data_IF_527317026798
#
_entry.id   IF_527317026798
#
_cell.length_a   1.000
_cell.length_b   1.000
_cell.length_c   1.000
_cell.angle_alpha   90.00
_cell.angle_beta   90.00
_cell.angle_gamma   90.00
#
_symmetry.space_group_name_H-M   'P 1'
#
loop_
_entity.id
_entity.type
_entity.pdbx_description
1 polymer ?
#
# COMPACT_ATOMS: atom_id res chain seq x y z
N UNK A 1 17.00 -7.07 -32.19
CA UNK A 1 16.22 -6.09 -31.05
C UNK A 1 16.67 -4.78 -30.80
N UNK A 2 16.06 -3.68 -31.44
CA UNK A 2 16.47 -2.66 -30.79
C UNK A 2 15.91 -2.37 -29.69
N UNK A 3 16.29 -2.05 -28.12
CA UNK A 3 15.76 -1.93 -26.94
C UNK A 3 14.43 -0.46 -26.95
N UNK A 4 13.43 -0.87 -26.90
CA UNK A 4 12.54 -0.09 -27.26
C UNK A 4 12.85 1.29 -26.29
N UNK A 5 12.20 2.54 -27.07
CA UNK A 5 12.63 3.92 -26.62
C UNK A 5 11.98 4.07 -25.45
N UNK A 6 11.93 3.48 -24.71
CA UNK A 6 11.46 3.34 -22.75
C UNK A 6 12.76 3.45 -22.34
N UNK A 7 13.74 2.81 -22.69
CA UNK A 7 15.27 3.03 -22.13
C UNK A 7 15.95 3.71 -21.77
N UNK A 8 15.69 4.74 -23.00
CA UNK A 8 15.94 6.54 -23.51
C UNK A 8 15.70 7.44 -22.35
N UNK A 9 14.65 6.99 -21.77
CA UNK A 9 13.85 7.45 -20.80
C UNK A 9 14.12 7.13 -19.07
N UNK A 10 15.38 7.26 -18.37
CA UNK A 10 15.67 6.79 -16.86
C UNK A 10 14.52 6.60 -16.00
N UNK A 11 13.40 6.12 -16.30
CA UNK A 11 12.45 5.84 -15.23
C UNK A 11 13.25 5.12 -13.89
N UNK A 12 13.55 5.68 -13.37
CA UNK A 12 13.65 5.29 -11.70
C UNK A 12 12.57 6.60 -10.87
N UNK A 13 11.43 6.08 -10.82
CA UNK A 13 10.32 7.29 -10.54
C UNK A 13 10.51 7.27 -8.83
N UNK A 14 10.79 8.25 -8.37
CA UNK A 14 10.49 8.02 -6.96
C UNK A 14 9.50 9.42 -6.32
N UNK A 15 9.40 8.48 -5.46
CA UNK A 15 8.12 9.55 -4.44
C UNK A 15 8.52 8.88 -2.90
N UNK A 16 7.73 9.58 -2.23
CA UNK A 16 8.18 9.63 -0.81
C UNK A 16 6.59 10.67 0.09
N UNK A 17 6.22 9.40 1.10
CA UNK A 17 5.11 10.18 1.80
C UNK A 17 5.59 10.14 2.82
N UNK A 18 5.30 11.33 4.08
CA UNK A 18 5.79 11.16 5.81
C UNK A 18 4.23 11.24 5.98
N UNK A 19 3.25 10.55 6.71
CA UNK A 19 2.17 10.10 7.35
C UNK A 19 2.04 9.75 8.77
N UNK A 20 1.72 10.98 9.92
CA UNK A 20 1.13 10.63 10.98
C UNK A 20 0.04 10.41 11.76
N UNK A 21 -0.67 9.24 11.99
CA UNK A 21 -2.20 9.01 12.35
C UNK A 21 -2.23 8.45 13.91
N UNK A 22 -2.77 9.56 14.76
CA UNK A 22 -2.90 9.28 15.92
C UNK A 22 -1.12 8.99 16.60
N UNK A 23 -0.79 8.19 17.07
CA UNK A 23 0.61 7.75 17.65
C UNK A 23 1.50 7.20 16.80
N UNK A 24 0.47 6.69 15.24
CA UNK A 24 1.66 6.37 14.11
C UNK A 24 2.18 7.05 13.48
N UNK A 25 3.70 6.98 12.78
CA UNK A 25 4.51 8.12 12.08
C UNK A 25 5.39 7.45 11.49
N UNK A 26 4.76 7.15 10.26
CA UNK A 26 5.56 6.80 9.54
C UNK A 26 6.17 7.12 7.73
N UNK A 27 7.11 6.82 7.20
CA UNK A 27 7.29 7.35 6.30
C UNK A 27 7.63 6.04 5.01
N UNK A 28 6.49 6.38 3.96
CA UNK A 28 6.65 5.40 2.40
C UNK A 28 7.89 6.33 1.73
N UNK A 29 8.69 5.42 1.15
CA UNK A 29 9.38 5.97 0.26
C UNK A 29 9.12 4.58 -0.83
N UNK A 30 8.40 5.06 -2.56
CA UNK A 30 8.75 4.47 -3.53
C UNK A 30 9.88 4.56 -4.73
N UNK A 31 10.20 3.28 -5.14
CA UNK A 31 10.96 3.05 -6.24
C UNK A 31 10.78 2.57 -7.58
N UNK A 32 10.95 3.19 -8.36
CA UNK A 32 11.16 1.64 -9.61
C UNK A 32 9.90 2.44 -10.62
N UNK A 33 9.57 2.11 -11.42
CA UNK A 33 9.54 0.77 -12.21
C UNK A 33 10.88 0.49 -12.50
N UNK A 34 12.15 -0.63 -12.12
CA UNK A 34 13.06 -0.83 -12.64
C UNK A 34 13.35 -2.42 -12.99
N UNK A 35 14.45 -2.41 -14.07
CA UNK A 35 14.54 -4.05 -14.15
C UNK A 35 14.75 -4.66 -13.16
N UNK A 36 14.34 -5.82 -12.69
CA UNK A 36 14.45 -6.84 -12.22
C UNK A 36 15.69 -7.56 -11.93
N UNK A 37 16.06 -7.61 -10.82
CA UNK A 37 17.66 -7.76 -10.63
C UNK A 37 16.82 -9.63 -10.25
N UNK A 38 16.12 -10.31 -10.10
CA UNK A 38 15.64 -11.47 -9.95
C UNK A 38 15.06 -12.06 -11.06
N UNK A 39 16.21 -12.64 -11.86
CA UNK A 39 16.16 -13.65 -13.31
C UNK A 39 15.50 -15.04 -13.30
N UNK A 40 15.39 -15.28 -12.40
CA UNK A 40 15.17 -16.62 -11.26
C UNK A 40 13.05 -16.54 -11.08
N UNK A 41 13.07 -15.53 -11.02
CA UNK A 41 11.63 -15.81 -10.70
C UNK A 41 10.76 -15.07 -11.99
N UNK A 42 11.72 -14.50 -12.94
CA UNK A 42 11.05 -14.03 -14.38
C UNK A 42 10.40 -14.68 -15.09
N UNK A 43 9.36 -15.68 -14.87
CA UNK A 43 8.19 -16.00 -15.67
C UNK A 43 6.86 -14.88 -16.13
N UNK A 44 6.99 -13.54 -15.49
CA UNK A 44 6.10 -12.68 -15.14
C UNK A 44 5.94 -11.80 -16.34
N UNK A 45 4.82 -11.86 -16.68
CA UNK A 45 4.29 -11.02 -17.88
C UNK A 45 3.75 -9.58 -17.10
N UNK A 46 4.07 -9.31 -15.89
CA UNK A 46 4.00 -8.31 -15.18
C UNK A 46 4.64 -7.54 -14.00
N UNK A 47 4.59 -6.95 -14.00
CA UNK A 47 5.46 -5.86 -12.56
C UNK A 47 5.26 -6.88 -11.01
N UNK A 48 5.94 -6.74 -10.68
CA UNK A 48 6.16 -6.81 -9.24
C UNK A 48 6.55 -6.01 -8.81
N UNK A 49 5.60 -6.22 -7.69
CA UNK A 49 5.31 -4.78 -6.36
C UNK A 49 6.05 -5.92 -5.14
N UNK A 50 6.90 -5.23 -4.24
CA UNK A 50 8.07 -5.59 -3.22
C UNK A 50 8.01 -4.64 -2.37
N UNK A 51 7.55 -4.98 -0.99
CA UNK A 51 7.24 -4.38 0.17
C UNK A 51 8.32 -4.44 1.04
N UNK A 52 9.00 -3.67 2.00
CA UNK A 52 9.75 -3.49 2.84
C UNK A 52 9.27 -3.03 4.26
N UNK A 53 9.46 -2.99 5.17
CA UNK A 53 8.93 -2.58 6.45
C UNK A 53 10.13 -2.34 7.18
N UNK A 54 10.86 -1.52 7.40
CA UNK A 54 11.95 -1.46 8.74
C UNK A 54 10.89 -0.44 9.91
N UNK A 55 11.37 -1.00 11.21
CA UNK A 55 11.13 -0.53 12.29
C UNK A 55 12.64 -0.45 13.17
N UNK A 56 12.60 0.55 13.86
CA UNK A 56 13.40 1.00 14.75
C UNK A 56 14.23 -0.20 15.70
N UNK A 57 13.08 -1.08 16.24
CA UNK A 57 13.36 -1.92 16.97
C UNK A 57 13.19 -3.46 16.37
N UNK A 58 12.73 -3.97 15.35
CA UNK A 58 13.08 -5.24 14.46
C UNK A 58 12.50 -5.45 13.52
N UNK A 59 12.95 -5.85 12.43
CA UNK A 59 12.21 -5.73 11.20
C UNK A 59 11.63 -7.01 10.77
N UNK A 60 11.31 -8.38 11.79
CA UNK A 60 10.75 -9.54 11.48
C UNK A 60 9.72 -9.67 11.88
N UNK A 61 9.49 -8.72 12.69
CA UNK A 61 7.39 -8.24 13.02
C UNK A 61 6.51 -8.19 12.03
N UNK A 62 7.25 -7.54 10.51
CA UNK A 62 5.95 -7.12 9.47
C UNK A 62 6.02 -8.09 8.15
N UNK A 63 6.79 -9.17 8.30
CA UNK A 63 7.20 -10.01 7.27
C UNK A 63 5.16 -10.31 6.24
N UNK A 64 4.30 -10.81 7.07
CA UNK A 64 3.09 -11.03 6.98
C UNK A 64 2.18 -9.89 6.68
N UNK A 65 2.74 -8.57 6.77
CA UNK A 65 2.02 -7.20 6.50
C UNK A 65 2.90 -6.82 5.35
N UNK A 66 4.20 -7.17 5.08
CA UNK A 66 4.93 -6.63 3.87
C UNK A 66 4.39 -7.51 2.79
N UNK A 67 3.69 -9.19 3.20
CA UNK A 67 3.47 -9.88 2.06
C UNK A 67 1.94 -9.21 1.20
N UNK A 68 1.14 -9.26 2.71
CA UNK A 68 -0.21 -8.33 2.11
C UNK A 68 -0.54 -6.99 0.87
N UNK A 69 0.85 -6.45 2.19
CA UNK A 69 0.98 -4.71 1.26
C UNK A 69 1.16 -4.86 -0.17
N UNK A 70 2.41 -5.60 -0.75
CA UNK A 70 2.80 -6.19 -1.58
C UNK A 70 1.68 -6.68 -2.84
N UNK A 71 0.44 -7.42 -1.91
CA UNK A 71 -0.12 -7.99 -2.76
C UNK A 71 -1.46 -6.74 -3.13
N UNK A 72 -1.88 -6.15 -2.29
CA UNK A 72 -2.60 -5.16 -2.23
C UNK A 72 -2.16 -3.74 -3.28
N UNK A 73 -0.97 -3.59 -2.92
CA UNK A 73 -0.56 -2.15 -3.96
C UNK A 73 -0.28 -3.17 -5.57
N UNK A 74 0.10 -4.47 -5.98
CA UNK A 74 -0.18 -4.97 -6.92
C UNK A 74 -1.36 -5.10 -7.62
N UNK A 75 -2.62 -4.91 -6.97
CA UNK A 75 -4.26 -4.58 -7.40
C UNK A 75 -4.69 -2.96 -7.45
N UNK A 76 -3.72 -2.36 -6.96
CA UNK A 76 -3.86 -0.33 -6.92
C UNK A 76 -3.39 -0.33 -7.94
N UNK A 77 -2.05 -0.52 -8.24
CA UNK A 77 -1.47 -0.10 -9.70
C UNK A 77 -1.15 -1.16 -10.82
N UNK A 78 -1.32 -0.17 -11.83
CA UNK A 78 -1.26 -1.03 -13.18
C UNK A 78 -0.32 -2.00 -13.69
N UNK A 79 0.19 -2.33 -12.79
CA UNK A 79 1.49 -3.66 -12.88
C UNK A 79 1.08 -4.29 -14.38
N UNK A 80 0.32 -3.85 -15.38
CA UNK A 80 0.60 -4.52 -16.50
C UNK A 80 1.10 -3.49 -17.64
N UNK A 81 0.99 -2.29 -17.32
CA UNK A 81 2.16 -1.31 -17.98
C UNK A 81 3.52 -1.56 -17.97
N UNK A 82 3.90 -1.71 -17.13
CA UNK A 82 5.18 -2.40 -16.20
C UNK A 82 5.60 -3.67 -16.41
N UNK A 83 6.12 -4.20 -17.81
CA UNK A 83 5.92 -5.84 -17.47
C UNK A 83 7.64 -5.90 -16.98
N UNK A 84 8.06 -7.16 -16.83
CA UNK A 84 9.32 -7.55 -16.47
C UNK A 84 10.20 -5.95 -15.35
N UNK A 85 9.47 -5.65 -14.83
CA UNK A 85 9.83 -4.32 -13.56
C UNK A 85 9.21 -4.96 -12.85
N UNK A 86 10.07 -4.18 -11.45
CA UNK A 86 9.95 -4.01 -10.27
C UNK A 86 9.51 -2.59 -9.53
N UNK A 87 8.63 -2.73 -8.74
CA UNK A 87 8.31 -1.37 -7.82
C UNK A 87 8.78 -1.84 -5.96
N UNK A 88 9.44 -1.02 -5.98
CA UNK A 88 9.81 -1.09 -4.32
C UNK A 88 9.18 -0.42 -3.57
N UNK A 89 8.42 -0.76 -2.28
CA UNK A 89 8.02 0.48 -1.35
C UNK A 89 8.49 -0.25 -0.29
N UNK A 90 9.25 1.18 0.32
CA UNK A 90 10.14 0.97 1.79
C UNK A 90 9.75 1.82 2.40
N UNK A 91 9.24 1.07 3.77
CA UNK A 91 8.51 1.89 4.71
C UNK A 91 9.77 2.11 6.24
N UNK A 92 9.74 3.46 6.36
CA UNK A 92 10.37 3.37 7.91
C UNK A 92 9.44 3.91 8.78
N UNK A 93 9.44 3.03 10.23
CA UNK A 93 8.46 3.25 11.12
C UNK A 93 9.31 4.06 11.84
N UNK A 94 8.76 5.46 12.38
CA UNK A 94 8.93 6.01 13.81
C UNK A 94 8.52 5.84 15.21
N UNK A 95 7.11 5.68 14.92
CA UNK A 95 5.94 5.50 15.99
C UNK A 95 5.33 4.56 15.11
N UNK A 96 4.88 3.38 16.37
CA UNK A 96 3.81 2.61 16.47
C UNK A 96 2.63 2.49 17.30
N UNK A 97 1.39 1.92 17.06
CA UNK A 97 0.53 1.85 18.02
C UNK A 97 -0.56 0.82 17.05
N UNK A 98 -1.49 0.79 17.73
CA UNK A 98 -2.39 -0.45 17.17
C UNK A 98 -2.96 0.07 15.49
N UNK A 99 -2.68 1.03 14.99
CA UNK A 99 -3.57 1.83 13.40
C UNK A 99 -2.34 1.64 12.95
N UNK A 100 -1.44 0.93 12.62
CA UNK A 100 -0.20 1.03 11.80
C UNK A 100 -0.81 0.57 10.58
N UNK A 101 -1.41 -0.02 10.61
CA UNK A 101 -1.86 -1.02 8.77
C UNK A 101 -1.97 0.26 8.21
N UNK A 102 -3.70 1.03 8.56
CA UNK A 102 -4.04 1.52 7.31
C UNK A 102 -2.91 2.84 7.00
N UNK A 103 -2.50 3.26 8.02
CA UNK A 103 -1.10 4.58 8.13
C UNK A 103 -0.24 3.83 6.79
N UNK A 104 0.08 2.95 7.18
CA UNK A 104 1.08 2.22 6.17
C UNK A 104 0.46 2.63 4.66
N UNK A 105 -0.53 2.31 4.28
CA UNK A 105 -1.55 1.87 3.03
C UNK A 105 -1.81 3.41 2.84
N UNK A 106 -2.14 4.12 3.27
CA UNK A 106 -2.64 5.93 3.24
C UNK A 106 -1.16 6.42 2.75
N UNK A 107 0.03 6.12 3.37
CA UNK A 107 1.46 6.95 3.08
C UNK A 107 1.89 5.91 2.31
N UNK A 108 2.37 4.78 1.61
CA UNK A 108 2.44 4.36 0.78
C UNK A 108 1.90 4.22 -0.99
N UNK A 109 0.39 4.81 -0.31
CA UNK A 109 -0.62 5.39 -2.11
C UNK A 109 -0.05 6.85 -1.92
N UNK A 110 -0.09 7.21 -1.44
CA UNK A 110 0.70 8.81 -1.46
C UNK A 110 1.74 8.93 -2.00
N UNK A 111 3.05 7.77 -1.70
CA UNK A 111 4.26 8.31 -2.15
C UNK A 111 3.93 7.36 -3.54
N UNK A 112 3.20 6.27 -3.89
CA UNK A 112 2.90 5.62 -5.63
C UNK A 112 2.34 7.11 -6.20
N UNK A 113 1.38 7.89 -5.64
CA UNK A 113 1.10 9.15 -6.44
C UNK A 113 2.15 9.72 -6.70
N UNK A 114 3.09 10.14 -5.89
CA UNK A 114 4.27 11.19 -6.24
C UNK A 114 5.09 10.56 -6.92
N UNK A 115 5.37 9.57 -6.80
CA UNK A 115 6.27 8.77 -7.98
C UNK A 115 5.35 8.29 -9.51
N UNK A 116 4.13 9.54 -9.24
CA UNK A 116 3.52 9.37 -10.65
C UNK A 116 3.18 8.23 -11.48
N UNK A 117 3.34 6.96 -10.41
CA UNK A 117 2.97 5.49 -10.98
C UNK A 117 1.13 5.60 -11.50
N UNK A 118 1.01 4.55 -12.50
CA UNK A 118 -0.38 4.40 -12.95
C UNK A 118 -1.01 3.81 -11.71
N UNK A 119 -2.35 4.54 -11.24
CA UNK A 119 -3.39 3.58 -10.88
C UNK A 119 -4.62 3.34 -11.27
N UNK A 120 -4.79 1.73 -11.02
CA UNK A 120 -6.21 1.46 -11.45
C UNK A 120 -7.71 1.82 -10.60
N UNK A 121 -7.52 2.75 -9.31
CA UNK A 121 -8.23 2.89 -8.85
C UNK A 121 -7.46 4.06 -7.34
N UNK A 122 -8.51 5.24 -7.20
CA UNK A 122 -7.96 5.45 -5.39
C UNK A 122 -8.34 4.62 -4.24
N UNK A 123 -7.29 4.88 -3.55
CA UNK A 123 -7.75 4.56 -1.81
C UNK A 123 -7.94 5.29 -0.81
N UNK A 124 -8.28 4.95 -0.09
CA UNK A 124 -8.36 5.07 1.32
C UNK A 124 -8.04 3.90 2.32
N UNK A 125 -7.51 3.86 3.46
CA UNK A 125 -7.83 3.13 4.47
C UNK A 125 -7.88 3.83 6.19
N UNK A 126 -8.69 2.85 6.62
CA UNK A 126 -8.26 3.00 8.05
C UNK A 126 -8.24 2.25 9.18
N UNK A 127 -7.94 2.14 10.40
CA UNK A 127 -8.06 1.46 10.90
C UNK A 127 -9.33 1.42 12.03
N UNK A 128 -10.25 0.64 12.49
CA UNK A 128 -11.09 0.45 13.38
C UNK A 128 -10.49 -0.26 14.52
N UNK A 129 -10.45 0.49 16.04
CA UNK A 129 -9.99 -0.25 17.06
C UNK A 129 -10.84 0.00 18.50
N UNK A 130 -11.13 -1.62 18.99
CA UNK A 130 -12.16 -1.01 20.26
C UNK A 130 -11.36 -2.33 21.25
N UNK A 131 -11.75 -2.53 22.12
CA UNK A 131 -10.80 -3.36 23.32
C UNK A 131 -10.55 -4.93 22.75
N UNK A 132 -11.64 -5.22 22.22
CA UNK A 132 -11.21 -7.07 21.72
C UNK A 132 -10.93 -7.07 19.95
N UNK A 133 -11.10 -5.98 19.30
CA UNK A 133 -11.05 -6.00 17.95
C UNK A 133 -10.37 -4.89 17.85
N UNK A 134 -9.55 -5.34 16.48
CA UNK A 134 -9.12 -4.61 15.04
C UNK A 134 -9.27 -4.88 13.79
N UNK A 135 -9.98 -3.75 13.09
CA UNK A 135 -10.20 -3.71 11.92
C UNK A 135 -9.56 -2.70 11.42
N UNK A 136 -8.84 -3.27 9.71
CA UNK A 136 -8.11 -2.19 9.25
C UNK A 136 -9.14 -2.16 8.05
N UNK A 137 -9.60 -1.36 6.79
CA UNK A 137 -10.59 -1.68 6.14
C UNK A 137 -9.45 -0.57 4.78
N UNK A 138 -9.65 -0.91 3.55
CA UNK A 138 -9.25 -0.01 2.60
C UNK A 138 -10.39 -0.64 1.62
N UNK A 139 -10.34 0.74 1.11
CA UNK A 139 -12.12 1.07 -0.13
C UNK A 139 -11.47 2.06 -1.51
N UNK A 140 -12.24 1.21 -2.39
CA UNK A 140 -12.23 2.48 -3.16
C UNK A 140 -13.38 3.98 -3.17
N UNK A 141 -13.01 4.58 -2.85
CA UNK A 141 -13.93 6.15 -3.02
C UNK A 141 -14.79 6.15 -4.02
N UNK A 142 -16.52 6.42 -3.20
CA UNK A 142 -17.61 6.42 -4.13
C UNK A 142 -17.45 4.77 -5.17
N UNK A 143 -17.49 4.02 -4.75
CA UNK A 143 -17.59 2.98 -5.22
C UNK A 143 -18.12 1.62 -4.13
N UNK A 144 -18.69 0.34 -4.17
CA UNK A 144 -18.72 -0.20 -3.30
C UNK A 144 -17.75 -1.64 -2.61
N UNK A 145 -16.58 -0.98 -3.87
CA UNK A 145 -15.40 -1.98 -4.12
C UNK A 145 -14.68 -2.12 -2.33
N UNK A 146 -14.03 -2.81 -1.62
CA UNK A 146 -13.39 -2.87 -0.56
C UNK A 146 -12.44 -3.78 -0.73
N UNK A 147 -10.99 -3.43 -0.86
CA UNK A 147 -9.68 -3.54 -1.43
C UNK A 147 -8.92 -4.30 -0.81
N UNK A 148 -9.50 -4.04 0.58
CA UNK A 148 -8.58 -5.08 2.01
C UNK A 148 -9.50 -4.87 3.40
N UNK A 149 -9.59 -6.16 3.81
CA UNK A 149 -9.97 -6.33 5.11
C UNK A 149 -8.92 -7.21 6.10
N UNK A 150 -9.06 -6.87 7.30
CA UNK A 150 -7.90 -7.62 7.74
C UNK A 150 -8.40 -7.12 9.31
N UNK A 151 -8.93 -8.14 9.89
CA UNK A 151 -9.97 -8.96 11.41
C UNK A 151 -8.41 -9.35 12.31
N UNK A 152 -8.60 -8.85 13.17
CA UNK A 152 -7.80 -9.47 14.53
C UNK A 152 -8.71 -9.44 15.76
N UNK A 153 -9.10 -9.99 16.34
CA UNK A 153 -10.35 -10.29 17.22
C UNK A 153 -12.04 -10.93 16.84
N UNK A 154 -12.96 -10.96 17.66
CA UNK A 154 -14.17 -11.14 17.33
C UNK A 154 -14.52 -9.78 16.64
N UNK A 155 -15.64 -10.51 15.64
CA UNK A 155 -16.03 -9.23 14.94
C UNK A 155 -17.10 -9.93 14.42
N UNK A 156 -18.04 -9.05 14.85
CA UNK A 156 -20.16 -8.94 14.44
C UNK A 156 -20.20 -7.98 13.57
N UNK A 157 -20.80 -8.86 12.42
CA UNK A 157 -21.49 -8.28 11.20
C UNK A 157 -22.09 -6.95 11.25
N UNK A 158 -22.51 -6.48 12.16
CA UNK A 158 -23.36 -5.06 12.52
C UNK A 158 -22.50 -3.96 12.61
N UNK A 159 -21.47 -4.12 13.24
CA UNK A 159 -20.11 -3.41 13.86
C UNK A 159 -19.25 -3.12 12.30
N UNK A 160 -19.09 -4.66 11.45
CA UNK A 160 -18.42 -4.80 10.16
C UNK A 160 -19.18 -3.46 9.61
N UNK A 161 -20.24 -3.74 9.45
CA UNK A 161 -21.09 -2.77 8.61
C UNK A 161 -21.37 -0.74 8.91
N UNK A 162 -21.17 -0.91 10.29
CA UNK A 162 -20.51 0.08 10.61
C UNK A 162 -19.16 0.96 10.20
N UNK A 163 -18.69 0.22 11.07
CA UNK A 163 -17.23 0.62 10.19
C UNK A 163 -17.42 0.98 8.16
N UNK A 164 -17.42 0.51 7.69
CA UNK A 164 -17.78 0.14 6.31
C UNK A 164 -19.02 1.84 6.15
N UNK A 165 -19.39 2.01 6.58
CA UNK A 165 -20.09 3.15 6.15
C UNK A 165 -19.66 4.16 6.81
N UNK A 166 -19.09 4.32 7.97
CA UNK A 166 -18.44 5.35 8.65
C UNK A 166 -17.19 5.80 7.83
N UNK A 167 -15.95 4.68 7.39
CA UNK A 167 -15.56 5.28 6.12
C UNK A 167 -15.76 5.98 5.00
N UNK A 168 -17.09 5.29 4.47
CA UNK A 168 -17.99 5.88 3.49
C UNK A 168 -18.23 7.45 3.74
N UNK A 169 -18.46 7.72 5.11
CA UNK A 169 -18.97 9.07 5.03
C UNK A 169 -17.61 10.00 5.58
N UNK A 170 -16.73 9.35 5.57
CA UNK A 170 -15.58 10.71 5.37
C UNK A 170 -14.99 10.77 3.96
N UNK A 171 -16.08 10.47 2.80
CA UNK A 171 -15.97 11.04 1.73
C UNK A 171 -16.33 12.49 1.48
N UNK A 172 -16.29 13.55 2.64
CA UNK A 172 -16.04 14.72 2.42
C UNK A 172 -15.26 15.36 2.34
N UNK A 173 -14.05 15.07 2.86
CA UNK A 173 -12.97 16.05 3.80
C UNK A 173 -11.35 15.94 3.11
N UNK A 174 -11.64 15.13 2.22
CA UNK A 174 -10.35 14.76 0.84
C UNK A 174 -10.62 15.43 -0.28
N UNK A 175 -10.47 16.39 -0.50
CA UNK A 175 -10.37 17.54 -2.40
C UNK A 175 -9.03 17.75 -1.68
#
# INVERSE_FOLDING_TARGET
>A
MKPSNLVEKGWATMGYSRMSNCNSEVLAAVYGPFESRNSQKSDYSKCIVEVVISDMHSSKEFEQTEKVLSEFFASVVDIEKYPYMTIVVNYQIFSKDMTIVSTLINAGYSAIIQANLELKCRIVAKDFVNEELKLTLAIVPFSDFILLSLCEGPMDFEYYQQCVKSLENEKQIII
#
